data_IF_418712342867
#
_entry.id   IF_418712342867
#
_cell.length_a   1.000
_cell.length_b   1.000
_cell.length_c   1.000
_cell.angle_alpha   90.00
_cell.angle_beta   90.00
_cell.angle_gamma   90.00
#
_symmetry.space_group_name_H-M   'P 1'
#
loop_
_entity.id
_entity.type
_entity.pdbx_description
1 polymer ?
#
# COMPACT_ATOMS: atom_id res chain seq x y z
N UNK A 1 -45.75 31.26 -10.19
CA UNK A 1 -47.33 31.93 -9.92
C UNK A 1 -46.77 33.27 -10.18
N UNK A 2 -47.53 34.28 -10.81
CA UNK A 2 -47.12 35.69 -11.18
C UNK A 2 -46.48 36.31 -12.66
N UNK A 3 -46.92 35.95 -13.74
CA UNK A 3 -46.99 36.51 -15.13
C UNK A 3 -48.35 36.66 -15.19
N UNK A 4 -48.34 37.80 -15.33
CA UNK A 4 -49.84 39.00 -14.95
C UNK A 4 -49.04 40.44 -15.68
N UNK A 5 -47.88 40.21 -16.58
CA UNK A 5 -47.81 41.71 -17.38
C UNK A 5 -47.80 41.63 -19.00
N UNK A 6 -48.49 41.19 -19.46
CA UNK A 6 -48.77 41.70 -20.85
C UNK A 6 -50.64 41.07 -21.30
N UNK A 7 -51.35 41.54 -20.31
CA UNK A 7 -52.47 41.78 -20.56
C UNK A 7 -52.67 42.58 -21.58
N UNK A 8 -53.91 42.99 -22.44
CA UNK A 8 -54.02 43.63 -23.33
C UNK A 8 -54.63 44.92 -23.18
N UNK A 9 -53.98 45.69 -23.65
CA UNK A 9 -54.63 47.39 -22.80
C UNK A 9 -54.95 47.71 -25.04
N UNK A 10 -55.52 48.04 -25.91
CA UNK A 10 -55.80 48.55 -26.58
C UNK A 10 -54.95 50.17 -26.68
N UNK A 11 -54.59 50.27 -28.52
CA UNK A 11 -53.74 51.56 -27.95
C UNK A 11 -54.69 52.66 -27.55
N UNK A 12 -53.88 53.59 -26.53
CA UNK A 12 -55.31 54.52 -25.71
C UNK A 12 -55.11 55.43 -26.73
N UNK A 13 -56.40 55.85 -27.59
CA UNK A 13 -57.17 56.85 -28.25
C UNK A 13 -58.05 57.21 -27.40
N UNK A 14 -57.28 58.03 -26.04
CA UNK A 14 -57.82 58.95 -25.29
C UNK A 14 -56.44 59.57 -24.09
N UNK A 15 -56.10 60.48 -24.66
CA UNK A 15 -55.44 61.50 -23.56
C UNK A 15 -55.90 61.56 -22.31
N UNK A 16 -55.87 60.27 -21.27
CA UNK A 16 -56.47 60.53 -19.99
C UNK A 16 -55.38 60.39 -19.04
N UNK A 17 -55.26 61.56 -18.59
CA UNK A 17 -54.53 62.01 -17.03
C UNK A 17 -53.51 61.23 -16.87
N UNK A 18 -51.96 62.32 -17.21
CA UNK A 18 -50.77 61.46 -16.34
C UNK A 18 -51.12 62.84 -15.00
N UNK A 19 -52.01 62.52 -13.98
CA UNK A 19 -52.06 63.47 -13.22
C UNK A 19 -50.85 63.02 -11.77
N UNK A 20 -49.60 63.51 -11.87
CA UNK A 20 -48.99 63.16 -11.12
C UNK A 20 -49.00 64.28 -9.51
N UNK A 21 -49.38 63.24 -8.08
CA UNK A 21 -49.59 64.35 -7.34
C UNK A 21 -48.63 64.65 -6.84
N UNK A 22 -48.31 66.04 -6.64
CA UNK A 22 -47.19 66.76 -5.78
C UNK A 22 -45.99 67.61 -5.96
N UNK A 23 -46.18 68.49 -6.78
CA UNK A 23 -45.62 70.01 -7.03
C UNK A 23 -46.41 70.86 -7.03
N UNK A 24 -46.32 71.98 -5.81
CA UNK A 24 -47.12 72.75 -5.73
C UNK A 24 -46.48 73.74 -6.69
N UNK A 25 -46.98 74.40 -7.79
CA UNK A 25 -45.78 75.45 -8.62
C UNK A 25 -46.33 75.54 -10.53
N UNK A 26 -46.88 74.79 -10.63
CA UNK A 26 -46.95 74.32 -12.53
C UNK A 26 -48.31 73.95 -12.60
N UNK A 27 -48.50 75.19 -12.66
CA UNK A 27 -49.88 76.33 -12.83
C UNK A 27 -50.06 76.11 -14.68
N UNK A 28 -50.36 75.00 -15.18
CA UNK A 28 -51.34 74.50 -16.26
C UNK A 28 -50.77 73.18 -16.98
N UNK A 29 -51.78 72.32 -16.87
CA UNK A 29 -52.09 71.20 -18.06
C UNK A 29 -51.06 71.32 -19.57
N UNK A 30 -49.96 70.45 -19.12
CA UNK A 30 -49.15 70.89 -20.46
C UNK A 30 -49.75 70.68 -21.98
N UNK A 31 -49.76 71.68 -22.69
CA UNK A 31 -50.80 71.85 -24.10
C UNK A 31 -50.89 70.38 -25.03
N UNK A 32 -52.12 69.99 -24.93
CA UNK A 32 -51.79 68.87 -26.04
C UNK A 32 -52.22 69.47 -27.58
N UNK A 33 -51.55 68.76 -28.02
CA UNK A 33 -51.89 69.24 -30.27
C UNK A 33 -53.31 69.49 -30.00
N UNK A 34 -53.96 68.79 -29.27
CA UNK A 34 -56.04 68.94 -29.50
C UNK A 34 -56.47 70.09 -28.30
N UNK A 35 -55.18 70.70 -27.34
CA UNK A 35 -56.00 71.82 -26.78
C UNK A 35 -55.67 72.85 -28.27
N UNK A 36 -54.59 72.80 -28.85
CA UNK A 36 -53.93 74.02 -29.70
C UNK A 36 -55.09 73.91 -30.90
N UNK A 37 -55.63 72.73 -31.15
CA UNK A 37 -56.48 72.97 -32.50
C UNK A 37 -57.81 73.34 -31.82
N UNK A 38 -58.35 73.00 -30.80
CA UNK A 38 -59.43 73.86 -30.16
C UNK A 38 -59.88 74.87 -29.32
N UNK A 39 -58.83 75.32 -29.88
CA UNK A 39 -58.09 76.82 -29.23
C UNK A 39 -59.25 77.84 -29.95
N UNK A 40 -59.75 78.73 -29.50
CA UNK A 40 -60.34 80.02 -30.13
C UNK A 40 -59.99 81.08 -29.06
N UNK A 41 -59.50 82.14 -30.20
CA UNK A 41 -59.12 83.25 -29.80
C UNK A 41 -60.45 84.59 -29.86
N UNK A 42 -60.30 85.45 -28.75
CA UNK A 42 -61.48 86.91 -29.73
C UNK A 42 -60.84 87.52 -30.22
N UNK A 43 -61.74 87.84 -31.00
CA UNK A 43 -61.31 89.53 -31.54
C UNK A 43 -61.93 90.39 -31.35
N UNK A 44 -60.94 91.20 -31.59
CA UNK A 44 -60.92 92.49 -30.94
C UNK A 44 -61.24 93.93 -32.37
N UNK A 45 -62.37 94.60 -32.06
CA UNK A 45 -62.46 95.16 -33.13
C UNK A 45 -62.18 97.15 -33.27
N UNK A 46 -61.60 97.20 -32.48
CA UNK A 46 -61.11 98.69 -32.10
C UNK A 46 -59.29 99.34 -31.57
N UNK A 47 -58.68 97.82 -31.66
CA UNK A 47 -57.19 98.14 -31.76
C UNK A 47 -56.30 97.38 -32.56
N UNK A 48 -55.42 97.43 -32.56
CA UNK A 48 -54.19 96.33 -33.65
C UNK A 48 -54.61 95.13 -33.31
N UNK A 49 -54.55 93.80 -33.83
CA UNK A 49 -54.49 92.81 -33.70
C UNK A 49 -53.74 92.29 -35.04
N UNK A 50 -53.57 90.73 -34.24
CA UNK A 50 -52.99 90.07 -35.24
C UNK A 50 -54.01 89.54 -36.83
N UNK A 51 -53.10 89.95 -37.28
CA UNK A 51 -53.60 88.74 -38.57
C UNK A 51 -54.06 86.73 -38.68
N UNK A 52 -55.71 86.94 -38.40
CA UNK A 52 -56.17 85.96 -37.72
C UNK A 52 -55.58 84.79 -38.81
N UNK A 53 -55.04 84.63 -40.47
CA UNK A 53 -54.37 83.99 -41.05
C UNK A 53 -52.97 83.44 -41.26
N UNK A 54 -52.66 84.65 -40.13
CA UNK A 54 -51.22 84.58 -39.85
C UNK A 54 -51.01 83.40 -38.28
N UNK A 55 -52.14 83.87 -37.54
CA UNK A 55 -51.79 82.90 -36.20
C UNK A 55 -52.68 81.70 -36.61
N UNK A 56 -53.25 81.19 -37.48
CA UNK A 56 -53.61 80.19 -37.46
C UNK A 56 -53.09 79.11 -38.34
N UNK A 57 -51.98 80.13 -39.13
CA UNK A 57 -50.53 79.11 -39.97
C UNK A 57 -49.64 78.89 -38.93
N UNK A 58 -49.47 79.98 -37.79
CA UNK A 58 -48.70 79.32 -36.59
C UNK A 58 -48.85 78.72 -35.93
N UNK A 59 -50.12 78.09 -35.40
CA UNK A 59 -51.21 77.32 -34.50
C UNK A 59 -50.94 76.28 -35.09
N UNK A 60 -50.86 75.34 -36.69
CA UNK A 60 -50.88 74.92 -37.25
C UNK A 60 -49.54 73.50 -37.28
N UNK A 61 -48.54 75.05 -37.17
CA UNK A 61 -47.46 74.60 -37.16
C UNK A 61 -46.72 74.40 -35.85
N UNK A 62 -47.89 75.09 -34.28
CA UNK A 62 -47.08 75.35 -33.34
C UNK A 62 -48.15 73.17 -32.97
N UNK A 63 -48.95 72.94 -33.54
CA UNK A 63 -49.91 71.73 -33.34
C UNK A 63 -48.90 70.36 -33.97
N UNK A 64 -48.08 70.84 -34.96
CA UNK A 64 -47.29 70.06 -35.81
C UNK A 64 -46.10 69.57 -35.48
N UNK A 65 -45.69 70.32 -34.55
CA UNK A 65 -44.44 70.38 -33.56
C UNK A 65 -44.60 69.67 -32.92
N UNK A 66 -45.78 70.06 -31.86
CA UNK A 66 -46.19 69.41 -30.62
C UNK A 66 -46.45 67.71 -30.85
N UNK A 67 -47.46 67.71 -32.15
CA UNK A 67 -47.89 66.32 -32.35
C UNK A 67 -46.57 65.66 -32.51
N UNK A 68 -45.36 65.79 -33.04
CA UNK A 68 -44.22 65.11 -33.43
C UNK A 68 -43.34 64.92 -31.73
N UNK A 69 -43.45 66.49 -31.17
CA UNK A 69 -42.59 65.88 -30.16
C UNK A 69 -43.15 65.18 -29.20
N UNK A 70 -44.72 64.95 -29.25
CA UNK A 70 -45.69 63.95 -28.21
C UNK A 70 -45.07 62.60 -28.33
N UNK A 71 -44.85 62.43 -29.96
CA UNK A 71 -44.77 61.03 -30.50
C UNK A 71 -43.29 60.68 -30.27
N UNK A 72 -42.29 61.43 -30.13
CA UNK A 72 -40.92 61.20 -30.26
C UNK A 72 -40.71 61.17 -28.21
N UNK A 73 -41.51 61.73 -27.88
CA UNK A 73 -41.46 61.93 -26.58
C UNK A 73 -42.44 60.09 -25.82
N UNK A 74 -43.19 59.82 -26.20
CA UNK A 74 -43.68 58.60 -25.88
C UNK A 74 -42.94 57.50 -26.44
N UNK A 75 -42.27 57.29 -28.04
CA UNK A 75 -40.81 56.27 -28.33
C UNK A 75 -39.77 56.09 -27.55
N UNK A 76 -39.67 57.58 -26.96
CA UNK A 76 -37.89 57.66 -25.78
C UNK A 76 -38.64 56.91 -24.83
N UNK A 77 -39.55 57.12 -24.13
CA UNK A 77 -40.34 56.26 -23.24
C UNK A 77 -39.98 54.94 -23.07
N UNK A 78 -40.90 54.50 -24.15
CA UNK A 78 -41.00 52.87 -24.49
C UNK A 78 -40.01 52.41 -24.60
N UNK A 79 -38.82 53.35 -25.78
CA UNK A 79 -37.10 52.59 -25.43
C UNK A 79 -36.60 52.49 -24.16
N UNK A 80 -36.97 53.63 -22.91
CA UNK A 80 -36.48 53.76 -21.86
C UNK A 80 -36.91 52.47 -20.88
N UNK A 81 -38.01 52.34 -21.06
CA UNK A 81 -39.06 51.39 -20.42
C UNK A 81 -38.89 49.76 -20.62
N UNK A 82 -38.24 49.73 -22.04
CA UNK A 82 -37.89 48.22 -22.81
C UNK A 82 -36.21 48.03 -22.04
N UNK A 83 -35.53 49.21 -22.37
CA UNK A 83 -33.99 49.04 -21.28
C UNK A 83 -33.86 48.93 -20.28
N UNK A 84 -34.84 49.34 -19.52
CA UNK A 84 -34.88 49.10 -17.62
C UNK A 84 -35.48 47.92 -18.04
N UNK A 85 -36.17 46.85 -18.55
CA UNK A 85 -36.70 45.89 -18.22
C UNK A 85 -35.43 45.01 -18.72
N UNK A 86 -34.84 44.95 -19.82
CA UNK A 86 -33.77 44.26 -19.91
C UNK A 86 -32.55 43.91 -19.38
N UNK A 87 -32.80 45.65 -18.52
CA UNK A 87 -31.62 45.91 -17.18
C UNK A 87 -32.17 44.86 -16.15
N UNK A 88 -33.19 45.11 -15.67
CA UNK A 88 -33.37 44.08 -14.80
C UNK A 88 -33.67 42.56 -14.59
N UNK A 89 -34.15 42.13 -15.70
CA UNK A 89 -34.16 40.55 -16.38
C UNK A 89 -32.42 40.06 -16.24
N UNK A 90 -31.47 41.06 -16.64
CA UNK A 90 -30.10 40.57 -16.89
C UNK A 90 -29.51 40.64 -15.54
N UNK A 91 -29.54 41.67 -14.73
CA UNK A 91 -29.55 41.73 -13.14
C UNK A 91 -30.40 40.51 -12.30
N UNK A 92 -31.44 39.89 -12.44
CA UNK A 92 -31.92 38.77 -11.91
C UNK A 92 -31.02 37.42 -12.35
N UNK A 93 -30.69 37.52 -13.34
CA UNK A 93 -30.21 36.33 -14.26
C UNK A 93 -28.52 36.61 -13.70
N UNK A 94 -27.84 37.59 -13.26
CA UNK A 94 -26.60 37.69 -12.42
C UNK A 94 -26.57 37.19 -11.32
N UNK A 95 -27.64 37.59 -10.16
CA UNK A 95 -27.85 37.56 -9.06
C UNK A 95 -28.50 35.84 -8.75
N UNK A 96 -28.97 34.94 -9.81
CA UNK A 96 -29.00 33.86 -10.00
C UNK A 96 -28.21 33.13 -10.11
N UNK A 97 -26.43 33.52 -11.33
CA UNK A 97 -25.31 32.62 -11.18
C UNK A 97 -24.37 33.14 -9.93
N UNK A 98 -24.58 34.08 -9.62
CA UNK A 98 -24.14 34.36 -8.09
C UNK A 98 -24.52 33.36 -6.68
N UNK A 99 -25.65 32.75 -7.08
CA UNK A 99 -26.53 32.14 -5.97
C UNK A 99 -25.91 30.68 -6.35
N UNK A 100 -25.86 30.59 -7.90
CA UNK A 100 -25.79 28.74 -7.60
C UNK A 100 -24.57 28.80 -7.87
N UNK A 101 -23.13 29.56 -7.91
CA UNK A 101 -21.66 29.57 -7.87
C UNK A 101 -21.57 29.36 -6.20
N UNK A 102 -22.18 30.04 -5.81
CA UNK A 102 -21.94 30.29 -4.17
C UNK A 102 -21.99 28.65 -3.35
N UNK A 103 -23.22 28.43 -3.75
CA UNK A 103 -23.58 26.93 -3.54
C UNK A 103 -22.40 26.07 -4.36
N UNK A 104 -22.39 26.29 -5.85
CA UNK A 104 -21.63 25.06 -6.17
C UNK A 104 -20.20 24.90 -5.39
N UNK A 105 -19.50 26.18 -5.24
CA UNK A 105 -18.31 26.10 -4.49
C UNK A 105 -18.26 25.54 -3.24
N UNK A 106 -19.25 26.08 -2.07
CA UNK A 106 -19.88 25.55 -0.88
C UNK A 106 -19.88 23.76 -0.92
N UNK A 107 -20.66 23.82 -1.61
CA UNK A 107 -20.45 21.85 -2.35
C UNK A 107 -19.43 21.00 -2.56
N UNK A 108 -18.69 21.63 -3.41
CA UNK A 108 -17.50 21.58 -4.20
C UNK A 108 -16.47 21.32 -2.43
N UNK A 109 -16.41 22.64 -1.96
CA UNK A 109 -15.25 22.06 -0.57
C UNK A 109 -15.87 21.04 0.25
N UNK A 110 -17.47 21.00 0.57
CA UNK A 110 -17.86 19.78 1.58
C UNK A 110 -17.48 18.21 0.89
N UNK A 111 -17.16 18.34 -0.46
CA UNK A 111 -17.07 17.23 -1.01
C UNK A 111 -15.28 17.00 -0.93
N UNK A 112 -14.60 18.35 -0.70
CA UNK A 112 -13.49 17.90 -0.93
C UNK A 112 -13.09 17.54 0.53
N UNK A 113 -13.19 18.33 1.31
CA UNK A 113 -13.17 18.20 2.77
C UNK A 113 -13.74 16.78 3.53
N UNK A 114 -14.75 16.07 2.75
CA UNK A 114 -15.38 15.08 3.26
C UNK A 114 -14.22 13.97 2.48
N UNK A 115 -13.96 13.70 1.09
CA UNK A 115 -13.14 12.52 -0.09
C UNK A 115 -11.73 13.19 1.23
N UNK A 116 -10.97 14.17 1.22
CA UNK A 116 -10.22 13.92 1.90
C UNK A 116 -10.01 13.28 3.61
N UNK A 117 -10.65 13.43 4.42
CA UNK A 117 -11.34 12.85 5.40
C UNK A 117 -11.12 11.35 5.44
N UNK A 118 -12.35 11.00 4.90
CA UNK A 118 -12.35 9.82 4.31
C UNK A 118 -11.37 8.80 3.66
N UNK A 119 -10.30 9.30 2.98
CA UNK A 119 -9.20 8.71 2.24
C UNK A 119 -7.95 8.54 3.57
N UNK A 120 -7.64 9.99 4.41
CA UNK A 120 -7.24 10.09 5.83
C UNK A 120 -7.82 8.54 6.74
N UNK A 121 -9.01 8.00 6.83
CA UNK A 121 -9.58 7.01 7.41
C UNK A 121 -8.88 5.67 7.04
N UNK A 122 -9.25 5.78 5.42
CA UNK A 122 -8.30 4.35 5.16
C UNK A 122 -7.22 4.37 4.85
N UNK A 123 -5.76 5.18 4.99
CA UNK A 123 -4.82 5.39 4.78
C UNK A 123 -4.33 4.56 6.53
N UNK A 124 -5.25 5.12 7.31
CA UNK A 124 -4.49 5.35 8.60
C UNK A 124 -5.40 3.73 9.32
N UNK A 125 -6.10 3.25 8.65
CA UNK A 125 -6.68 1.93 8.70
C UNK A 125 -5.80 0.91 8.15
N UNK A 126 -5.68 1.37 6.46
CA UNK A 126 -4.58 0.41 5.98
C UNK A 126 -2.87 -0.03 7.25
N UNK A 127 -2.89 1.35 7.19
CA UNK A 127 -1.14 1.10 8.23
C UNK A 127 -1.41 0.99 9.49
N UNK A 128 -2.46 0.99 10.20
CA UNK A 128 -2.30 0.32 11.30
C UNK A 128 -3.13 -1.73 11.00
N UNK A 129 -3.26 -1.82 10.19
CA UNK A 129 -3.51 -3.06 9.76
C UNK A 129 -2.18 -3.51 9.58
N UNK A 130 -1.09 -3.32 8.31
CA UNK A 130 0.15 -3.42 8.07
C UNK A 130 1.05 -3.48 9.31
N UNK A 131 0.86 -2.89 10.17
CA UNK A 131 1.50 -2.98 11.20
C UNK A 131 1.25 -3.96 12.23
N UNK A 132 -0.03 -3.98 12.20
CA UNK A 132 -0.55 -5.25 12.86
C UNK A 132 0.08 -6.68 12.24
N UNK A 133 0.12 -6.77 11.20
CA UNK A 133 0.32 -7.88 10.38
C UNK A 133 1.65 -7.87 10.48
N UNK A 134 2.59 -6.94 10.31
CA UNK A 134 4.29 -7.15 10.35
C UNK A 134 4.74 -7.52 11.75
N UNK A 135 3.73 -6.41 12.95
CA UNK A 135 4.28 -6.95 14.28
C UNK A 135 3.88 -8.76 14.31
N UNK A 136 3.10 -9.65 14.13
CA UNK A 136 2.22 -10.79 13.96
C UNK A 136 3.77 -11.47 12.98
N UNK A 137 3.83 -11.41 12.11
CA UNK A 137 4.87 -11.90 11.20
C UNK A 137 6.21 -11.91 11.82
N UNK A 138 6.68 -10.78 12.88
CA UNK A 138 8.04 -10.52 13.46
C UNK A 138 7.92 -11.48 14.44
N UNK A 139 6.71 -11.39 15.13
CA UNK A 139 6.59 -12.38 16.19
C UNK A 139 6.70 -13.77 16.50
N UNK A 140 5.70 -14.44 15.24
CA UNK A 140 5.74 -15.36 14.33
C UNK A 140 7.47 -15.91 14.03
N UNK A 141 8.09 -14.86 13.36
CA UNK A 141 9.34 -15.44 12.84
C UNK A 141 10.07 -15.97 14.30
N UNK A 142 10.21 -14.80 15.10
CA UNK A 142 11.07 -15.37 16.42
C UNK A 142 11.02 -16.02 17.37
N UNK A 143 9.36 -16.88 17.39
CA UNK A 143 8.55 -18.03 17.97
C UNK A 143 9.52 -18.98 17.03
N UNK A 144 9.32 -18.96 16.05
CA UNK A 144 9.79 -20.13 14.79
C UNK A 144 11.79 -20.60 15.34
N UNK A 145 12.30 -19.19 15.37
CA UNK A 145 13.61 -19.06 15.30
C UNK A 145 13.96 -19.77 16.97
N UNK A 146 13.13 -19.18 17.59
CA UNK A 146 13.01 -19.63 19.27
C UNK A 146 13.22 -21.45 19.23
N UNK A 147 12.14 -22.14 19.08
CA UNK A 147 11.65 -23.40 18.74
C UNK A 147 12.86 -23.81 17.80
N UNK A 148 13.20 -23.54 16.96
CA UNK A 148 14.22 -24.15 16.12
C UNK A 148 15.62 -24.11 16.87
N UNK A 149 16.00 -22.75 17.65
CA UNK A 149 17.42 -23.15 18.31
C UNK A 149 17.06 -24.11 19.61
N UNK A 150 16.04 -24.14 20.01
CA UNK A 150 15.78 -25.26 21.25
C UNK A 150 15.62 -26.88 20.95
N UNK A 151 14.46 -27.31 19.55
CA UNK A 151 15.25 -28.41 19.04
C UNK A 151 16.99 -28.87 18.84
N UNK A 152 17.76 -27.55 18.08
CA UNK A 152 19.38 -28.66 17.90
C UNK A 152 19.51 -28.34 19.05
N UNK A 153 19.49 -27.62 20.68
CA UNK A 153 19.95 -27.87 21.63
C UNK A 153 19.31 -29.03 21.98
N UNK A 154 18.25 -29.78 21.90
CA UNK A 154 17.97 -31.15 22.63
C UNK A 154 18.60 -31.66 21.76
N UNK A 155 18.62 -32.06 20.08
CA UNK A 155 18.98 -32.64 19.36
C UNK A 155 20.60 -33.17 19.72
N UNK A 156 21.55 -32.30 20.20
CA UNK A 156 22.98 -31.81 20.51
C UNK A 156 23.04 -33.14 21.45
N UNK A 157 22.05 -32.27 22.53
CA UNK A 157 22.02 -33.15 23.97
C UNK A 157 21.76 -34.71 23.83
N UNK A 158 21.33 -34.82 23.42
CA UNK A 158 20.90 -36.30 22.57
C UNK A 158 22.15 -36.98 22.12
N UNK A 159 22.68 -36.70 21.10
CA UNK A 159 23.98 -36.80 20.27
C UNK A 159 25.12 -36.96 21.22
N UNK A 160 25.37 -36.01 22.00
CA UNK A 160 26.23 -35.82 23.82
C UNK A 160 26.30 -37.13 24.27
N UNK A 161 24.82 -37.53 24.51
CA UNK A 161 24.32 -39.03 25.71
C UNK A 161 24.83 -39.73 24.53
N UNK A 162 24.59 -40.22 23.37
CA UNK A 162 24.79 -41.10 22.72
C UNK A 162 26.55 -41.42 22.08
N UNK A 163 26.97 -40.08 22.42
CA UNK A 163 28.69 -40.48 21.88
C UNK A 163 29.15 -40.58 23.65
N UNK A 164 28.65 -40.79 24.81
CA UNK A 164 29.12 -41.18 26.13
C UNK A 164 28.64 -42.05 26.17
N UNK A 165 27.28 -42.72 25.93
CA UNK A 165 27.11 -44.50 25.40
C UNK A 165 27.97 -45.18 24.81
N UNK A 166 28.32 -44.61 23.36
CA UNK A 166 29.18 -45.52 22.47
C UNK A 166 30.75 -45.45 23.43
N UNK A 167 31.03 -44.36 23.93
CA UNK A 167 32.43 -44.43 24.59
C UNK A 167 32.23 -45.67 25.50
N UNK A 168 31.12 -45.60 26.47
CA UNK A 168 31.09 -46.64 27.44
C UNK A 168 30.95 -48.11 26.82
N UNK A 169 30.45 -48.47 25.66
CA UNK A 169 29.99 -49.38 25.02
C UNK A 169 31.85 -50.51 24.44
N UNK A 170 32.46 -49.03 23.48
CA UNK A 170 33.76 -49.20 23.22
C UNK A 170 34.41 -49.49 24.45
N UNK A 171 34.61 -48.85 25.55
CA UNK A 171 35.63 -49.52 26.86
C UNK A 171 35.15 -50.53 27.26
N UNK A 172 33.97 -51.36 27.36
CA UNK A 172 33.47 -52.33 27.92
C UNK A 172 34.09 -53.65 26.68
N UNK A 173 33.72 -53.36 25.36
CA UNK A 173 34.10 -53.86 24.25
C UNK A 173 36.28 -54.22 24.29
N UNK A 174 36.46 -53.05 24.76
CA UNK A 174 38.26 -53.55 24.96
C UNK A 174 38.80 -54.15 25.86
N UNK A 175 37.98 -54.13 27.08
CA UNK A 175 38.09 -54.71 28.03
C UNK A 175 37.56 -56.34 28.11
N UNK A 176 36.37 -56.31 27.10
CA UNK A 176 36.15 -57.97 27.13
C UNK A 176 36.95 -58.49 26.31
N UNK A 177 37.90 -57.98 24.92
CA UNK A 177 38.56 -58.01 24.00
C UNK A 177 40.31 -58.74 24.77
N UNK A 178 40.91 -57.75 25.71
CA UNK A 178 41.46 -58.02 26.78
C UNK A 178 41.38 -59.19 27.42
N UNK A 179 40.42 -59.23 27.92
CA UNK A 179 40.27 -60.44 28.98
C UNK A 179 40.17 -61.89 27.91
N UNK A 180 39.25 -61.87 26.79
CA UNK A 180 39.59 -62.98 25.81
C UNK A 180 41.11 -63.13 25.28
N UNK A 181 41.69 -62.68 24.94
CA UNK A 181 43.43 -62.80 25.23
C UNK A 181 43.82 -63.05 25.74
N UNK A 182 43.62 -62.58 27.26
CA UNK A 182 44.40 -63.01 28.39
C UNK A 182 43.98 -64.36 28.55
N UNK A 183 42.53 -65.05 28.80
CA UNK A 183 42.27 -66.65 28.23
C UNK A 183 43.13 -67.27 27.41
N UNK A 184 42.97 -66.69 26.50
CA UNK A 184 43.46 -67.33 25.09
C UNK A 184 45.25 -67.72 25.87
N UNK A 185 45.89 -67.01 26.34
CA UNK A 185 47.36 -66.75 26.60
C UNK A 185 47.47 -68.00 27.85
N UNK A 186 46.88 -67.84 28.97
CA UNK A 186 46.11 -68.83 29.84
C UNK A 186 46.19 -70.05 29.25
N UNK A 187 45.74 -70.43 28.72
CA UNK A 187 45.23 -71.70 28.05
C UNK A 187 46.14 -72.28 26.80
N UNK A 188 47.05 -71.37 26.09
CA UNK A 188 48.56 -71.85 25.57
C UNK A 188 49.56 -71.65 26.40
N UNK A 189 49.89 -71.01 27.40
CA UNK A 189 50.82 -71.59 28.69
C UNK A 189 50.62 -72.64 29.60
N UNK A 190 49.13 -72.63 29.52
CA UNK A 190 48.94 -74.20 30.27
C UNK A 190 49.19 -75.50 29.57
N UNK A 191 48.57 -75.45 28.03
CA UNK A 191 49.13 -76.23 27.17
C UNK A 191 50.14 -76.49 26.83
N UNK A 192 51.64 -75.19 26.85
CA UNK A 192 52.91 -75.40 26.99
C UNK A 192 53.54 -76.49 28.16
N UNK A 193 53.36 -75.86 29.55
CA UNK A 193 53.62 -76.34 30.67
C UNK A 193 53.22 -77.56 30.74
N UNK A 194 51.78 -78.43 30.44
CA UNK A 194 51.56 -79.48 30.35
C UNK A 194 52.57 -80.05 29.37
N UNK A 195 52.65 -79.80 28.16
CA UNK A 195 53.58 -80.19 27.23
C UNK A 195 54.82 -80.37 27.63
N UNK A 196 55.44 -79.51 28.38
CA UNK A 196 57.22 -79.43 29.11
C UNK A 196 56.83 -80.66 29.92
N UNK A 197 55.75 -80.68 30.98
CA UNK A 197 56.37 -81.77 31.95
C UNK A 197 55.90 -82.94 31.56
N UNK A 198 55.09 -83.16 30.40
CA UNK A 198 54.90 -84.47 30.08
C UNK A 198 56.59 -84.80 29.42
N UNK A 199 56.94 -83.92 28.64
CA UNK A 199 57.85 -84.23 27.95
C UNK A 199 59.50 -84.59 28.92
N UNK A 200 59.30 -83.93 29.89
CA UNK A 200 60.47 -84.39 31.37
C UNK A 200 59.86 -85.35 32.23
N UNK A 201 58.64 -86.02 31.97
CA UNK A 201 58.10 -86.89 32.50
C UNK A 201 58.66 -88.02 31.72
N UNK A 202 58.54 -88.59 30.46
CA UNK A 202 58.79 -89.60 29.24
C UNK A 202 60.51 -89.10 29.25
N UNK A 203 61.49 -88.41 29.05
CA UNK A 203 62.90 -88.03 29.23
C UNK A 203 63.59 -88.76 30.95
N UNK A 204 62.52 -88.76 31.66
CA UNK A 204 63.03 -89.39 33.19
C UNK A 204 62.73 -90.74 33.37
N UNK A 205 61.35 -90.97 32.64
CA UNK A 205 61.30 -92.97 32.33
C UNK A 205 62.22 -93.07 31.12
N UNK A 206 63.05 -92.43 30.03
CA UNK A 206 63.90 -92.87 29.33
C UNK A 206 65.03 -93.13 30.17
N UNK A 207 65.48 -92.09 31.09
CA UNK A 207 66.99 -92.25 31.62
C UNK A 207 66.85 -93.42 32.56
N UNK A 208 65.75 -93.86 33.58
CA UNK A 208 65.49 -94.99 34.26
C UNK A 208 65.78 -95.84 33.51
N UNK A 209 64.66 -95.90 32.61
CA UNK A 209 64.77 -96.93 31.67
C UNK A 209 66.21 -97.39 31.36
N UNK A 210 66.81 -96.23 30.62
CA UNK A 210 68.63 -96.89 30.77
C UNK A 210 69.48 -97.07 31.46
N UNK A 211 68.78 -96.50 32.86
CA UNK A 211 69.94 -97.05 34.37
C UNK A 211 69.57 -98.07 34.58
N UNK A 212 68.52 -98.58 34.19
CA UNK A 212 68.19 -100.13 34.56
C UNK A 212 68.39 -100.90 33.41
N UNK A 213 68.57 -100.74 32.38
CA UNK A 213 69.07 -101.11 31.16
C UNK A 213 71.00 -101.32 31.02
N UNK A 214 71.78 -100.43 31.47
CA UNK A 214 72.95 -100.50 31.65
C UNK A 214 73.98 -101.68 32.21
N UNK A 215 74.33 -102.88 31.24
CA UNK A 215 75.66 -103.84 31.82
C UNK A 215 76.52 -102.39 32.21
N UNK A 216 77.57 -103.10 33.13
CA UNK A 216 78.70 -102.10 33.72
C UNK A 216 79.54 -102.30 32.41
N UNK A 217 80.00 -101.11 31.80
CA UNK A 217 80.91 -101.24 31.15
C UNK A 217 81.10 -101.03 29.26
N UNK A 218 81.54 -100.30 28.50
CA UNK A 218 82.87 -100.03 27.83
C UNK A 218 82.72 -99.07 27.06
N UNK A 219 83.31 -97.89 27.43
CA UNK A 219 84.20 -96.93 26.01
C UNK A 219 84.07 -96.95 24.57
N UNK A 220 84.09 -96.18 23.61
CA UNK A 220 84.95 -96.24 22.71
C UNK A 220 84.36 -95.48 21.22
N UNK A 221 84.79 -94.12 21.01
CA UNK A 221 85.33 -93.47 19.74
C UNK A 221 84.40 -93.33 18.59
N UNK A 222 84.16 -91.83 18.45
CA UNK A 222 84.90 -90.89 17.20
C UNK A 222 84.05 -90.98 16.05
N UNK A 223 83.57 -89.80 15.40
CA UNK A 223 83.58 -89.67 14.26
C UNK A 223 82.85 -88.13 13.93
N UNK A 224 83.30 -87.38 13.28
CA UNK A 224 83.19 -85.84 12.43
C UNK A 224 83.01 -86.51 11.03
N UNK A 225 82.37 -85.72 9.78
CA UNK A 225 82.74 -84.46 9.63
C UNK A 225 81.44 -83.73 9.01
N UNK A 226 81.81 -82.23 8.94
CA UNK A 226 80.66 -81.02 8.24
C UNK A 226 80.49 -81.26 6.88
N UNK A 227 80.19 -80.19 5.68
CA UNK A 227 79.52 -79.31 6.17
C UNK A 227 78.41 -79.42 5.47
N UNK A 228 77.25 -78.01 5.25
CA UNK A 228 76.55 -76.85 3.95
C UNK A 228 76.16 -75.39 4.08
N UNK A 229 76.48 -74.50 3.38
CA UNK A 229 75.77 -73.06 3.22
C UNK A 229 74.75 -73.50 1.91
N UNK A 230 73.97 -72.21 2.44
CA UNK A 230 72.89 -72.09 1.61
C UNK A 230 71.88 -70.87 1.67
N UNK A 231 72.16 -69.88 0.45
CA UNK A 231 71.27 -68.51 0.83
C UNK A 231 70.00 -68.64 0.50
N UNK A 232 69.88 -67.13 0.21
CA UNK A 232 68.66 -66.57 -0.16
C UNK A 232 67.18 -66.71 0.97
N UNK A 233 66.31 -65.88 0.45
CA UNK A 233 65.67 -64.47 -0.17
C UNK A 233 64.99 -63.86 0.32
N UNK A 234 65.41 -62.20 0.08
CA UNK A 234 64.70 -60.79 0.48
C UNK A 234 62.60 -61.45 -0.33
N UNK A 235 61.69 -60.79 0.58
CA UNK A 235 60.75 -60.13 -0.36
C UNK A 235 60.05 -58.69 0.82
N UNK A 236 60.52 -58.30 -0.18
CA UNK A 236 59.61 -56.41 -0.05
C UNK A 236 58.02 -56.57 -0.07
N UNK A 237 57.15 -55.90 0.15
CA UNK A 237 56.35 -55.29 -0.28
C UNK A 237 55.08 -54.32 0.74
N UNK A 238 55.03 -53.56 0.97
CA UNK A 238 53.94 -52.75 1.83
C UNK A 238 53.14 -52.44 0.38
N UNK A 239 51.70 -52.37 0.81
CA UNK A 239 50.22 -51.98 0.40
C UNK A 239 49.63 -50.75 0.36
N UNK A 240 49.65 -50.13 0.38
CA UNK A 240 48.65 -48.72 1.05
C UNK A 240 47.88 -48.83 -0.45
N UNK A 241 46.35 -48.84 0.41
CA UNK A 241 45.25 -48.26 -0.40
C UNK A 241 44.20 -47.18 0.23
N UNK A 242 43.60 -45.90 -0.14
CA UNK A 242 42.93 -45.57 0.62
C UNK A 242 41.49 -45.06 -0.43
N UNK A 243 40.69 -44.40 0.07
CA UNK A 243 39.49 -44.22 -0.80
C UNK A 243 38.43 -45.02 -1.26
N UNK A 244 36.85 -45.19 -1.36
CA UNK A 244 36.03 -43.81 -0.97
C UNK A 244 34.68 -44.33 -1.17
N UNK A 245 33.70 -44.30 -0.68
CA UNK A 245 33.02 -42.63 -0.73
C UNK A 245 32.09 -42.47 0.25
#
# INVERSE_FOLDING_TARGET
MGDECCDNKEPPTSVDAVFRPGVPGLSKPLLTPDDVHHKRFATVRLREGYDLAEVDTFLHEVESTLDRLFREMAALRQQACSATDLTQRNQLGNDHAERVLTLADRTAGEVITQASAEATRIVREAQSRAEAVEREAHARAAQIEQEALDRVSVVHQDADTKEAELESLHRARNELERQAEALRSLVSDHRAGLWTALDGHFDAIERKATEVLQPAGLNGSSAEPAPTAGVHRQDVTPTDEPRTD
#
